data_IF_876461686659
#
_entry.id   IF_876461686659
#
_cell.length_a   1.000
_cell.length_b   1.000
_cell.length_c   1.000
_cell.angle_alpha   90.00
_cell.angle_beta   90.00
_cell.angle_gamma   90.00
#
_symmetry.space_group_name_H-M   'P 1'
#
loop_
_entity.id
_entity.type
_entity.pdbx_description
1 polymer ?
#
# COMPACT_ATOMS: atom_id res chain seq x y z
N UNK A 1 -16.17 4.00 9.62
CA UNK A 1 -14.60 5.25 10.06
C UNK A 1 -13.99 3.81 9.51
N UNK A 2 -13.15 3.51 8.34
CA UNK A 2 -12.25 3.01 8.28
C UNK A 2 -10.87 3.36 8.83
N UNK A 3 -10.14 1.90 9.06
CA UNK A 3 -9.31 1.89 10.05
C UNK A 3 -7.88 0.80 9.23
N UNK A 4 -7.32 1.66 8.67
CA UNK A 4 -6.17 0.59 7.48
C UNK A 4 -4.62 0.09 8.34
N UNK A 5 -4.63 -0.97 7.67
CA UNK A 5 -3.11 -1.04 8.51
C UNK A 5 -2.24 -1.79 7.50
N UNK A 6 -0.79 -1.76 7.57
CA UNK A 6 -0.06 -2.64 6.54
C UNK A 6 1.08 -3.44 7.32
N UNK A 7 1.73 -4.37 6.58
CA UNK A 7 2.30 -5.40 6.60
C UNK A 7 3.49 -5.60 5.59
N UNK A 8 4.65 -5.57 5.91
CA UNK A 8 5.56 -6.18 4.32
C UNK A 8 6.08 -7.44 4.72
N UNK A 9 6.51 -8.41 3.39
CA UNK A 9 6.94 -9.37 3.59
C UNK A 9 7.76 -9.94 1.85
N UNK A 10 9.23 -9.88 2.47
CA UNK A 10 9.87 -10.29 3.58
C UNK A 10 9.46 -8.58 4.43
N UNK A 11 10.05 -8.59 5.44
CA UNK A 11 9.96 -7.14 6.27
C UNK A 11 10.77 -5.83 5.78
N UNK A 12 11.85 -6.34 5.22
CA UNK A 12 13.03 -5.47 4.16
C UNK A 12 13.57 -6.01 3.07
N UNK A 13 13.72 -4.77 2.05
CA UNK A 13 14.23 -4.71 1.12
C UNK A 13 15.82 -4.99 0.97
N UNK A 14 15.98 -5.86 -0.18
CA UNK A 14 17.60 -5.98 -0.43
C UNK A 14 17.80 -4.59 -1.81
N UNK A 15 18.85 -4.12 -0.76
CA UNK A 15 19.71 -2.69 -1.93
C UNK A 15 20.13 -3.19 -3.17
N UNK A 16 20.58 -2.28 -4.02
CA UNK A 16 21.49 -2.54 -5.17
C UNK A 16 21.32 -3.54 -6.05
N UNK A 17 20.03 -4.49 -5.43
CA UNK A 17 19.59 -6.01 -6.62
C UNK A 17 18.32 -5.83 -7.27
N UNK A 18 17.91 -6.56 -8.19
CA UNK A 18 16.55 -7.09 -8.47
C UNK A 18 15.88 -7.89 -6.89
N UNK A 19 14.89 -7.49 -6.66
CA UNK A 19 14.22 -8.17 -5.81
C UNK A 19 12.64 -7.60 -5.47
N UNK A 20 11.52 -8.28 -5.06
CA UNK A 20 10.36 -8.22 -4.62
C UNK A 20 9.58 -7.89 -3.46
N UNK A 21 9.05 -7.47 -2.57
CA UNK A 21 8.26 -7.73 -1.39
C UNK A 21 6.53 -7.39 -1.69
N UNK A 22 6.05 -7.89 -1.10
CA UNK A 22 4.93 -7.83 -0.53
C UNK A 22 4.72 -6.77 0.56
N UNK A 23 3.64 -5.48 -0.08
CA UNK A 23 3.21 -4.99 1.30
C UNK A 23 1.46 -5.53 1.25
N UNK A 24 1.12 -6.24 2.08
CA UNK A 24 -0.54 -6.18 2.85
C UNK A 24 -0.92 -4.94 3.30
N UNK A 25 -2.00 -4.59 2.66
CA UNK A 25 -3.05 -3.46 3.23
C UNK A 25 -4.06 -4.29 3.75
N UNK A 26 -4.46 -3.85 4.98
CA UNK A 26 -5.47 -4.52 5.88
C UNK A 26 -6.69 -3.36 5.60
N UNK A 27 -7.49 -3.13 5.56
CA UNK A 27 -8.86 -2.06 6.06
C UNK A 27 -9.92 -3.01 6.86
N UNK A 28 -10.16 -1.92 8.04
CA UNK A 28 -11.61 -2.94 9.12
C UNK A 28 -12.44 -1.59 8.78
N UNK A 29 -13.88 -1.83 8.69
CA UNK A 29 -14.40 -0.94 8.19
C UNK A 29 -15.67 -0.94 10.01
N UNK A 30 -14.63 0.06 10.85
CA UNK A 30 -15.23 0.02 12.29
C UNK A 30 -17.00 1.51 11.76
N UNK A 31 -17.10 1.51 11.02
CA UNK A 31 -18.99 2.74 10.84
C UNK A 31 -19.75 0.77 10.79
N UNK A 32 -21.09 1.47 10.29
CA UNK A 32 -22.28 1.57 10.44
C UNK A 32 -22.73 0.69 9.23
N UNK A 33 -22.26 1.53 7.78
CA UNK A 33 -22.40 1.10 6.39
C UNK A 33 -21.41 0.77 5.91
N UNK A 34 -21.71 -0.31 4.51
CA UNK A 34 -21.00 -0.92 3.90
C UNK A 34 -20.06 0.14 3.29
N UNK A 35 -18.76 0.12 3.13
CA UNK A 35 -17.47 1.08 2.24
C UNK A 35 -17.22 0.22 1.14
N UNK A 36 -17.36 0.55 -0.08
CA UNK A 36 -16.24 0.48 -1.44
C UNK A 36 -14.92 1.33 -1.12
N UNK A 37 -13.66 0.81 -1.00
CA UNK A 37 -12.46 0.78 -0.55
C UNK A 37 -11.53 0.61 -1.61
N UNK A 38 -11.34 2.11 -2.37
CA UNK A 38 -9.93 2.14 -2.74
C UNK A 38 -8.68 2.81 -1.95
N UNK A 39 -7.23 2.45 -2.52
CA UNK A 39 -6.23 3.13 -1.80
C UNK A 39 -5.49 3.13 -3.21
N UNK A 40 -5.11 4.70 -3.00
CA UNK A 40 -3.80 5.13 -3.62
C UNK A 40 -2.67 5.18 -2.95
N UNK A 41 -1.65 4.31 -3.66
CA UNK A 41 -0.40 4.57 -3.42
C UNK A 41 0.96 5.25 -4.26
N UNK A 42 1.43 6.14 -3.16
CA UNK A 42 2.49 6.76 -3.70
C UNK A 42 3.99 6.25 -2.98
N UNK A 43 4.77 5.90 -3.81
CA UNK A 43 6.57 5.25 -3.65
C UNK A 43 7.20 6.57 -4.23
N UNK A 44 8.66 6.80 -3.28
CA UNK A 44 9.84 7.09 -3.67
C UNK A 44 10.20 6.42 -5.16
N UNK A 45 10.94 7.18 -6.02
CA UNK A 45 11.80 7.06 -7.25
C UNK A 45 12.89 6.02 -7.25
N UNK A 46 13.03 5.83 -5.61
CA UNK A 46 14.48 4.65 -5.75
C UNK A 46 13.44 3.01 -5.87
N UNK A 47 12.43 2.82 -6.10
CA UNK A 47 11.09 1.61 -5.90
C UNK A 47 10.16 2.00 -7.04
N UNK A 48 9.61 0.56 -7.52
CA UNK A 48 8.86 0.37 -8.28
C UNK A 48 7.13 -0.47 -7.96
N UNK A 49 6.50 0.02 -8.44
CA UNK A 49 5.56 -0.58 -8.20
C UNK A 49 4.89 -1.71 -9.15
N UNK A 50 5.91 -1.58 -10.33
CA UNK A 50 6.04 -2.46 -11.76
C UNK A 50 7.40 -3.41 -11.88
N UNK A 51 7.33 -4.43 -11.99
CA UNK A 51 8.61 -4.81 -12.05
C UNK A 51 9.42 -4.66 -13.09
N UNK A 52 8.51 -4.01 -14.26
CA UNK A 52 9.85 -3.65 -16.09
C UNK A 52 9.77 -2.06 -16.17
N UNK A 53 9.38 -1.18 -14.99
CA UNK A 53 9.50 0.02 -15.65
C UNK A 53 9.01 0.55 -14.41
N UNK A 54 9.50 1.95 -14.08
CA UNK A 54 9.43 2.90 -13.38
C UNK A 54 7.98 3.11 -13.14
N UNK A 55 6.96 3.11 -12.03
CA UNK A 55 5.88 3.15 -11.69
C UNK A 55 5.92 4.11 -9.75
N UNK A 56 5.78 4.97 -10.05
CA UNK A 56 5.98 5.42 -8.37
C UNK A 56 4.29 5.77 -7.67
N UNK A 57 3.77 5.66 -8.70
CA UNK A 57 2.32 5.79 -8.42
C UNK A 57 1.32 4.78 -8.90
N UNK A 58 0.25 4.31 -8.06
CA UNK A 58 -1.10 3.33 -8.56
C UNK A 58 -1.50 3.23 -7.43
N UNK A 59 -3.04 2.93 -8.11
CA UNK A 59 -4.40 2.87 -7.69
C UNK A 59 -4.69 1.65 -7.45
N UNK A 60 -5.20 0.78 -6.40
CA UNK A 60 -5.80 -0.52 -6.26
C UNK A 60 -7.26 0.09 -6.03
N UNK A 61 -8.20 -1.22 -6.26
CA UNK A 61 -9.27 -1.64 -5.73
C UNK A 61 -9.23 -2.58 -4.66
N UNK A 62 -9.72 -2.06 -3.48
CA UNK A 62 -9.31 -3.00 -1.85
C UNK A 62 -10.58 -4.00 -2.30
N UNK A 63 -12.12 -3.23 -2.26
CA UNK A 63 -13.12 -4.50 -1.89
C UNK A 63 -13.84 -3.39 -1.26
N UNK A 64 -15.11 -4.39 -1.71
CA UNK A 64 -16.40 -3.61 -0.14
C UNK A 64 -16.34 -4.22 0.90
N UNK A 65 -15.90 -3.39 1.96
CA UNK A 65 -16.07 -3.43 3.47
C UNK A 65 -17.43 -3.53 4.09
N UNK A 66 -17.92 -4.65 4.94
CA UNK A 66 -19.25 -4.33 5.37
C UNK A 66 -18.98 -3.94 6.80
N UNK A 67 -20.03 -3.41 7.65
CA UNK A 67 -19.69 -3.00 8.94
C UNK A 67 -19.33 -4.14 9.83
N UNK A 68 -18.14 -3.86 10.70
CA UNK A 68 -17.77 -4.84 11.32
C UNK A 68 -16.04 -5.88 10.93
N UNK A 69 -16.43 -5.74 9.27
CA UNK A 69 -15.47 -6.42 8.51
C UNK A 69 -13.70 -5.93 8.45
N UNK A 70 -12.92 -7.19 8.03
CA UNK A 70 -11.80 -6.42 7.66
C UNK A 70 -11.72 -7.19 6.46
N UNK A 71 -10.50 -6.72 5.24
CA UNK A 71 -10.27 -6.95 4.01
C UNK A 71 -8.92 -7.08 3.96
N UNK A 72 -8.38 -7.41 3.37
CA UNK A 72 -6.94 -7.64 3.03
C UNK A 72 -6.79 -7.40 1.42
N UNK A 73 -5.32 -7.02 0.76
CA UNK A 73 -5.17 -6.47 -0.91
C UNK A 73 -3.45 -6.93 -0.26
N UNK A 74 -2.45 -7.49 -1.10
CA UNK A 74 -1.71 -7.50 -1.48
C UNK A 74 -1.01 -6.33 -2.46
N UNK A 75 -0.14 -5.64 -2.46
CA UNK A 75 0.73 -4.58 -3.43
C UNK A 75 2.23 -5.66 -3.86
N UNK A 76 3.01 -5.44 -5.09
CA UNK A 76 4.27 -5.65 -4.88
C UNK A 76 4.77 -4.40 -5.11
N UNK A 77 5.82 -4.61 -4.36
CA UNK A 77 7.24 -3.51 -4.65
C UNK A 77 8.28 -4.04 -5.10
N UNK A 78 9.25 -3.45 -5.91
CA UNK A 78 10.01 -3.70 -6.73
C UNK A 78 11.37 -3.01 -6.14
N UNK A 79 12.67 -3.88 -6.14
CA UNK A 79 14.07 -3.37 -5.88
C UNK A 79 14.52 -3.16 -7.63
N UNK A 80 15.64 -2.53 -7.38
CA UNK A 80 16.57 -3.07 -8.45
C UNK A 80 18.02 -2.02 -7.98
N UNK A 81 18.70 -2.04 -9.08
CA UNK A 81 19.69 -1.24 -8.88
C UNK A 81 19.83 0.29 -8.50
N UNK A 82 18.85 0.72 -8.56
CA UNK A 82 18.45 2.21 -8.24
C UNK A 82 17.51 1.97 -6.42
N UNK A 83 17.86 1.03 -5.96
CA UNK A 83 17.26 1.02 -4.40
C UNK A 83 18.61 0.91 -3.45
N UNK A 84 18.57 1.55 -3.03
CA UNK A 84 19.77 2.49 -2.34
C UNK A 84 19.08 2.02 -0.95
N UNK A 85 20.54 1.61 0.08
CA UNK A 85 19.92 1.66 1.31
C UNK A 85 19.03 2.93 2.41
N UNK A 86 18.24 2.84 2.81
CA UNK A 86 17.41 3.62 3.18
C UNK A 86 16.35 3.30 3.94
N UNK A 87 15.62 4.18 4.23
CA UNK A 87 13.73 3.48 4.81
C UNK A 87 13.02 4.85 3.87
N UNK A 88 11.74 4.00 3.33
CA UNK A 88 11.48 4.90 2.24
C UNK A 88 10.15 4.31 2.39
N UNK A 89 9.36 5.56 2.54
CA UNK A 89 8.25 6.52 3.03
C UNK A 89 7.30 6.20 1.48
N UNK A 90 6.28 5.30 2.02
CA UNK A 90 5.04 4.79 0.94
C UNK A 90 3.81 5.67 1.76
N UNK A 91 3.22 6.27 0.89
CA UNK A 91 2.10 7.57 1.11
C UNK A 91 1.08 6.43 0.80
N UNK A 92 -0.08 6.33 1.45
CA UNK A 92 -1.31 5.39 1.25
C UNK A 92 -2.50 6.16 1.22
N UNK A 93 -3.13 7.12 0.61
CA UNK A 93 -4.85 7.22 0.75
C UNK A 93 -5.59 6.50 0.07
N UNK A 94 -6.68 5.94 1.46
CA UNK A 94 -7.88 5.20 1.02
C UNK A 94 -9.04 6.09 1.16
N UNK A 95 -9.85 5.79 -0.10
CA UNK A 95 -11.39 6.50 -0.45
C UNK A 95 -11.98 5.53 0.17
N UNK A 96 -12.87 5.68 0.63
CA UNK A 96 -14.14 4.94 1.10
C UNK A 96 -15.30 5.70 0.22
N UNK A 97 -15.98 4.96 -0.27
CA UNK A 97 -16.71 5.60 -1.32
C UNK A 97 -18.36 4.86 -0.64
N UNK A 98 -19.61 5.79 -0.71
CA UNK A 98 -21.29 5.07 0.34
C UNK A 98 -21.74 4.38 -1.23
N UNK A 99 -22.40 4.10 -0.86
CA UNK A 99 -23.34 3.52 -2.31
C UNK A 99 -24.01 3.77 -3.06
N UNK A 100 -24.04 5.40 -3.33
CA UNK A 100 -23.95 6.08 -4.10
C UNK A 100 -23.01 6.86 -5.22
N UNK A 101 -21.74 6.42 -4.67
CA UNK A 101 -20.05 6.36 -5.10
C UNK A 101 -19.80 7.74 -4.58
N UNK A 102 -20.31 8.44 -4.02
CA UNK A 102 -19.52 9.23 -3.50
C UNK A 102 -18.71 9.39 -2.30
N UNK A 103 -17.26 10.22 -2.37
CA UNK A 103 -16.22 9.50 -1.69
C UNK A 103 -16.86 10.17 0.22
N UNK A 104 -17.02 9.55 1.03
CA UNK A 104 -17.34 9.52 2.58
C UNK A 104 -16.77 10.02 3.02
N UNK A 105 -15.57 8.62 2.83
CA UNK A 105 -14.45 8.86 3.97
C UNK A 105 -13.02 9.47 3.02
N UNK A 106 -11.98 9.63 3.60
CA UNK A 106 -10.80 10.15 3.20
C UNK A 106 -9.85 9.55 4.40
N UNK A 107 -8.85 8.53 4.17
CA UNK A 107 -8.02 7.84 5.57
C UNK A 107 -6.45 8.18 4.72
N UNK A 108 -5.24 9.27 5.26
CA UNK A 108 -4.26 9.27 4.83
C UNK A 108 -3.19 8.49 5.67
N UNK A 109 -2.23 7.30 5.75
CA UNK A 109 -1.38 6.73 6.75
C UNK A 109 0.07 6.65 5.64
N UNK A 110 1.40 6.45 6.32
CA UNK A 110 2.37 6.08 5.85
C UNK A 110 2.72 4.61 6.27
N UNK A 111 3.82 4.34 5.20
CA UNK A 111 4.22 2.56 6.09
C UNK A 111 5.96 2.77 5.58
N UNK A 112 6.73 2.58 6.44
CA UNK A 112 7.71 2.91 5.97
C UNK A 112 8.70 1.40 6.00
N UNK A 113 9.05 1.33 4.81
CA UNK A 113 9.89 0.24 4.15
C UNK A 113 11.44 0.13 4.25
N UNK A 114 12.14 -0.77 5.02
CA UNK A 114 13.62 -0.69 5.21
C UNK A 114 14.21 -1.33 3.87
N UNK A 115 15.40 -0.75 3.39
CA UNK A 115 16.02 -1.33 2.54
C UNK A 115 17.53 -1.32 2.95
N UNK A 116 18.13 -2.36 2.89
CA UNK A 116 19.43 -2.60 3.65
C UNK A 116 20.53 -3.33 2.33
N UNK A 117 21.59 -2.99 2.98
CA UNK A 117 22.64 -3.90 1.93
C UNK A 117 22.26 -5.66 2.46
N UNK A 118 22.07 -6.65 1.77
CA UNK A 118 22.20 -7.30 1.59
C UNK A 118 23.71 -7.94 2.24
N UNK A 119 23.65 -8.72 3.58
CA UNK A 119 24.92 -9.70 4.28
C UNK A 119 25.35 -10.20 3.24
#
# INVERSE_FOLDING_TARGET
MLNPSTHFSPIRMAAYVRNEIEMEVTVRNEGNQPRWVECDVSIPEAISLAPDRMLSKGRMRVGIVLPGERISKKIRIYGGASSYPDTYVLRLTFFGYSSDGVVAERYETKSDLRCERGV
#
